data_IF_894594155411
#
_entry.id   IF_894594155411
#
_cell.length_a   1.000
_cell.length_b   1.000
_cell.length_c   1.000
_cell.angle_alpha   90.00
_cell.angle_beta   90.00
_cell.angle_gamma   90.00
#
_symmetry.space_group_name_H-M   'P 1'
#
loop_
_entity.id
_entity.type
_entity.pdbx_description
1 polymer ?
#
# COMPACT_ATOMS: atom_id res chain seq x y z
N UNK A 1 -2.14 -17.20 4.16
CA UNK A 1 -3.09 -16.17 3.71
C UNK A 1 -4.21 -15.79 3.84
N UNK A 2 -5.38 -15.46 4.25
CA UNK A 2 -6.60 -15.24 4.55
C UNK A 2 -6.19 -14.62 5.39
N UNK A 3 -5.52 -15.46 6.87
CA UNK A 3 -5.80 -15.13 8.17
C UNK A 3 -4.43 -13.78 8.31
N UNK A 4 -2.98 -13.61 7.70
CA UNK A 4 -2.12 -12.65 6.78
C UNK A 4 -2.48 -11.69 6.78
N UNK A 5 -3.07 -11.69 5.56
CA UNK A 5 -4.25 -10.56 5.11
C UNK A 5 -5.00 -9.63 6.00
N UNK A 6 -5.48 -10.43 6.70
CA UNK A 6 -6.11 -9.98 7.41
C UNK A 6 -5.79 -9.18 9.27
N UNK A 7 -4.68 -10.06 9.34
CA UNK A 7 -3.69 -9.04 10.59
C UNK A 7 -3.27 -8.21 9.58
N UNK A 8 -2.61 -8.15 8.42
CA UNK A 8 -2.17 -6.75 8.02
C UNK A 8 -3.29 -5.37 7.55
N UNK A 9 -4.53 -6.07 7.18
CA UNK A 9 -5.50 -4.87 7.53
C UNK A 9 -5.42 -4.10 8.23
N UNK A 10 -5.49 -5.34 9.84
CA UNK A 10 -5.52 -4.32 11.34
C UNK A 10 -4.52 -3.86 12.09
N UNK A 11 -3.03 -4.04 11.20
CA UNK A 11 -1.79 -3.36 11.18
C UNK A 11 -2.21 -2.06 10.43
N UNK A 12 -2.47 -1.73 9.35
CA UNK A 12 -2.94 -0.78 8.72
C UNK A 12 -4.03 0.46 9.29
N UNK A 13 -4.83 -0.45 9.97
CA UNK A 13 -6.14 0.27 11.13
C UNK A 13 -5.69 1.92 11.09
N UNK A 14 -4.37 2.44 11.25
CA UNK A 14 -4.39 3.49 12.09
C UNK A 14 -4.04 4.66 10.35
N UNK A 15 -3.05 3.84 9.47
CA UNK A 15 -3.28 4.42 8.13
C UNK A 15 -4.83 4.68 7.64
N UNK A 16 -5.48 3.80 7.56
CA UNK A 16 -6.63 3.63 6.81
C UNK A 16 -7.89 4.76 7.59
N UNK A 17 -8.06 4.96 8.92
CA UNK A 17 -8.63 5.75 9.84
C UNK A 17 -7.93 7.10 9.18
N UNK A 18 -6.78 7.39 8.99
CA UNK A 18 -6.53 9.11 8.49
C UNK A 18 -7.08 8.92 7.01
N UNK A 19 -6.81 8.25 6.01
CA UNK A 19 -7.67 8.15 4.82
C UNK A 19 -9.12 8.39 5.06
N UNK A 20 -9.61 8.10 5.77
CA UNK A 20 -11.57 7.98 5.57
C UNK A 20 -11.47 9.35 6.33
N UNK A 21 -10.53 9.66 7.21
CA UNK A 21 -10.90 11.20 8.04
C UNK A 21 -10.40 12.28 6.88
N UNK A 22 -9.37 11.98 6.00
CA UNK A 22 -9.45 12.48 4.48
C UNK A 22 -10.60 12.76 4.07
N UNK A 23 -11.16 11.34 3.25
CA UNK A 23 -12.03 11.40 2.88
C UNK A 23 -13.28 11.96 3.06
N UNK A 24 -14.01 11.73 4.08
CA UNK A 24 -14.58 12.75 4.92
C UNK A 24 -14.82 14.69 4.74
N UNK A 25 -13.71 14.65 5.01
CA UNK A 25 -12.65 16.41 5.39
C UNK A 25 -12.65 17.06 4.01
N UNK A 26 -11.80 16.55 3.45
CA UNK A 26 -11.32 16.80 2.14
C UNK A 26 -11.56 16.36 0.76
N UNK A 27 -12.72 15.21 0.68
CA UNK A 27 -13.56 14.62 -0.38
C UNK A 27 -12.11 13.70 -1.11
N UNK A 28 -11.31 13.48 -0.47
CA UNK A 28 -10.11 12.40 -1.30
C UNK A 28 -10.45 10.89 -0.98
N UNK A 29 -10.64 10.30 -2.33
CA UNK A 29 -10.78 8.87 -2.14
C UNK A 29 -10.13 7.98 -1.74
N UNK A 30 -10.44 7.19 -0.93
CA UNK A 30 -9.60 6.19 -0.19
C UNK A 30 -9.07 5.09 -1.08
N UNK A 31 -9.43 4.57 -2.39
CA UNK A 31 -9.13 3.45 -3.41
C UNK A 31 -8.74 4.72 -4.02
N UNK A 32 -8.14 4.76 -5.07
CA UNK A 32 -7.64 5.52 -5.89
C UNK A 32 -7.18 4.42 -7.15
N UNK A 33 -7.22 5.05 -8.20
CA UNK A 33 -6.93 4.58 -9.55
C UNK A 33 -5.21 5.43 -9.65
N UNK A 34 -4.22 4.73 -10.61
CA UNK A 34 -3.12 4.83 -10.64
C UNK A 34 -3.34 6.48 -11.34
N UNK A 35 -3.80 6.25 -12.29
CA UNK A 35 -3.64 7.63 -12.81
C UNK A 35 -4.56 9.01 -12.13
N UNK A 36 -4.72 8.96 -10.94
CA UNK A 36 -5.16 9.81 -10.17
C UNK A 36 -4.41 10.76 -9.32
N UNK A 37 -3.42 9.97 -9.19
CA UNK A 37 -2.27 11.10 -8.85
C UNK A 37 -1.23 10.99 -9.58
N UNK A 38 -1.46 10.39 -10.67
CA UNK A 38 0.07 10.63 -11.88
C UNK A 38 -0.71 10.56 -12.88
N UNK A 39 -1.16 11.83 -13.18
CA UNK A 39 -2.04 12.39 -14.43
C UNK A 39 -0.98 12.57 -15.71
N UNK A 40 0.15 13.06 -15.37
CA UNK A 40 0.87 12.95 -17.01
C UNK A 40 2.00 11.79 -16.96
N UNK A 41 1.47 10.62 -16.46
CA UNK A 41 1.95 9.17 -16.63
C UNK A 41 1.09 8.36 -17.77
N UNK A 42 1.02 9.01 -19.34
CA UNK A 42 0.41 8.14 -20.03
C UNK A 42 0.27 6.97 -19.65
N UNK A 43 1.31 5.89 -19.36
CA UNK A 43 1.01 4.35 -19.03
C UNK A 43 -0.11 4.06 -17.75
N UNK A 44 -0.01 4.74 -16.82
CA UNK A 44 -1.17 5.04 -15.46
C UNK A 44 -2.93 4.56 -16.52
N UNK A 45 -2.95 5.72 -17.63
CA UNK A 45 -4.45 5.06 -18.37
C UNK A 45 -4.31 3.59 -19.04
N UNK A 46 -3.62 3.29 -18.94
CA UNK A 46 -3.70 1.67 -18.94
C UNK A 46 -4.83 1.09 -18.44
N UNK A 47 -5.83 0.00 -18.70
CA UNK A 47 -6.55 -0.82 -17.76
C UNK A 47 -5.52 -1.90 -16.89
N UNK A 48 -5.80 -1.79 -15.61
CA UNK A 48 -4.76 -2.55 -14.79
C UNK A 48 -5.47 -2.61 -13.48
N UNK A 49 -4.91 -3.74 -13.36
CA UNK A 49 -6.20 -4.11 -11.92
C UNK A 49 -5.36 -4.12 -10.40
N UNK A 50 -3.86 -2.68 -11.06
CA UNK A 50 -3.34 -2.16 -9.45
C UNK A 50 -4.38 -1.21 -9.11
N UNK A 51 -3.90 -1.17 -8.19
CA UNK A 51 -4.61 0.78 -7.67
C UNK A 51 -3.88 1.18 -6.48
N UNK A 52 -4.16 2.48 -6.13
CA UNK A 52 -3.79 3.68 -4.84
C UNK A 52 -4.27 3.06 -3.83
N UNK A 53 -3.77 2.96 -2.29
CA UNK A 53 -4.73 3.08 -1.16
C UNK A 53 -4.05 4.25 -0.83
N UNK A 54 -4.66 5.52 -0.49
CA UNK A 54 -4.14 6.93 -0.33
C UNK A 54 -3.17 6.79 -1.51
N UNK A 55 -2.07 8.30 -1.45
CA UNK A 55 -1.74 8.45 -2.46
C UNK A 55 0.07 7.97 -2.20
N UNK A 56 0.29 6.92 -1.32
CA UNK A 56 1.50 6.29 -0.85
C UNK A 56 1.29 4.77 -1.23
N UNK A 57 0.87 3.69 -0.94
CA UNK A 57 0.72 2.66 -1.49
C UNK A 57 -0.21 2.03 -2.62
N UNK A 58 1.16 1.28 -3.25
CA UNK A 58 0.41 1.12 -4.66
C UNK A 58 0.26 -0.57 -4.17
N UNK A 59 -1.25 -1.01 -4.73
CA UNK A 59 -1.59 -2.54 -4.63
C UNK A 59 -1.96 -3.36 -5.95
N UNK A 60 -0.72 -4.32 -5.97
CA UNK A 60 -0.81 -5.00 -7.35
C UNK A 60 -0.93 -6.59 -7.09
N UNK A 61 -2.51 -6.65 -7.12
CA UNK A 61 -3.35 -7.56 -7.23
C UNK A 61 -3.25 -9.02 -8.07
N UNK A 62 -2.79 -9.95 -7.62
CA UNK A 62 -2.61 -11.79 -8.30
C UNK A 62 -3.66 -11.89 -8.99
N UNK A 63 -4.40 -11.63 -10.09
CA UNK A 63 -5.74 -12.02 -10.46
C UNK A 63 -5.88 -13.25 -11.25
N UNK A 64 -5.13 -13.76 -11.67
CA UNK A 64 -4.52 -14.62 -12.50
C UNK A 64 -4.50 -16.15 -12.25
N UNK A 65 -5.48 -17.30 -12.51
CA UNK A 65 -5.09 -18.57 -11.66
C UNK A 65 -3.96 -19.33 -12.31
N UNK A 66 -3.10 -19.52 -11.25
CA UNK A 66 -1.28 -20.41 -11.93
C UNK A 66 -0.44 -19.35 -11.88
N UNK A 67 -0.90 -17.89 -11.90
CA UNK A 67 0.27 -17.00 -12.15
C UNK A 67 1.78 -17.55 -11.87
N UNK A 68 2.82 -17.39 -12.60
CA UNK A 68 4.11 -17.53 -11.35
C UNK A 68 4.91 -16.52 -11.43
N UNK A 69 4.31 -15.35 -12.27
CA UNK A 69 5.35 -14.29 -12.07
C UNK A 69 4.38 -13.00 -12.84
N UNK A 70 4.26 -11.63 -12.25
CA UNK A 70 3.59 -10.57 -12.18
C UNK A 70 4.04 -9.71 -12.92
N UNK A 71 4.14 -8.47 -13.94
CA UNK A 71 4.67 -8.00 -14.34
C UNK A 71 3.73 -6.58 -13.94
N UNK A 72 4.25 -5.81 -12.96
CA UNK A 72 3.56 -4.76 -12.04
C UNK A 72 4.34 -3.30 -12.39
N UNK A 73 3.26 -2.71 -13.17
CA UNK A 73 4.04 -1.21 -13.36
C UNK A 73 3.83 -0.32 -12.15
N UNK A 74 5.17 0.65 -12.01
CA UNK A 74 5.06 1.80 -10.89
C UNK A 74 5.17 2.80 -11.67
N UNK A 75 4.14 3.52 -10.78
CA UNK A 75 3.59 5.03 -11.54
C UNK A 75 5.17 5.87 -11.60
N UNK A 76 5.08 6.75 -12.77
CA UNK A 76 5.93 7.95 -12.58
C UNK A 76 5.91 8.91 -11.37
N UNK A 77 7.12 9.14 -10.38
CA UNK A 77 6.70 10.09 -9.31
C UNK A 77 8.44 10.58 -9.26
N UNK A 78 8.30 11.72 -8.08
CA UNK A 78 9.52 12.48 -7.44
C UNK A 78 10.37 11.69 -6.98
N UNK A 79 10.38 10.40 -6.18
CA UNK A 79 11.15 9.55 -4.91
C UNK A 79 11.41 8.33 -5.57
N UNK A 80 10.84 7.41 -6.18
CA UNK A 80 10.39 6.31 -5.96
C UNK A 80 9.83 5.38 -5.61
N UNK A 81 9.62 4.19 -5.52
CA UNK A 81 9.22 3.02 -4.74
C UNK A 81 9.82 1.92 -3.66
N UNK A 82 9.34 1.25 -2.95
CA UNK A 82 10.00 0.50 -2.35
C UNK A 82 8.74 -0.87 -2.43
N UNK A 83 9.46 -1.90 -2.56
CA UNK A 83 8.61 -2.89 -2.25
C UNK A 83 8.59 -3.46 -0.83
N UNK A 84 7.38 -3.40 -0.28
CA UNK A 84 7.35 -3.06 1.27
C UNK A 84 8.20 -4.52 2.06
N UNK A 85 7.94 -5.75 1.43
CA UNK A 85 8.00 -7.06 1.99
C UNK A 85 9.80 -7.26 1.75
N UNK A 86 10.48 -6.76 0.44
CA UNK A 86 11.55 -7.09 0.16
C UNK A 86 12.88 -5.90 0.85
N UNK A 87 11.98 -4.62 1.12
CA UNK A 87 12.43 -3.71 1.41
C UNK A 87 13.31 -2.89 0.03
N UNK A 88 13.00 -3.43 -1.22
CA UNK A 88 13.73 -3.19 -2.16
C UNK A 88 13.51 -2.25 -3.06
N UNK A 89 14.81 -0.88 -3.41
CA UNK A 89 13.88 -0.26 -3.81
C UNK A 89 13.57 -0.30 -5.22
N UNK A 90 13.30 0.98 -6.01
CA UNK A 90 12.57 0.73 -7.39
C UNK A 90 12.52 2.04 -8.08
N UNK A 91 12.97 2.35 -9.53
CA UNK A 91 13.18 3.96 -9.69
C UNK A 91 11.50 4.05 -10.09
N UNK A 92 11.14 5.22 -10.44
CA UNK A 92 9.77 5.70 -10.73
C UNK A 92 9.36 5.24 -12.19
N UNK A 93 8.53 4.63 -12.84
CA UNK A 93 8.08 4.70 -14.19
C UNK A 93 8.69 3.58 -14.47
N UNK A 94 8.93 2.41 -14.05
CA UNK A 94 9.41 1.17 -14.20
C UNK A 94 8.83 -0.08 -14.38
N UNK A 95 8.60 -0.75 -15.05
CA UNK A 95 8.10 -2.72 -14.70
C UNK A 95 9.06 -3.17 -14.13
N UNK A 96 8.21 -4.12 -12.96
CA UNK A 96 9.57 -4.85 -11.96
C UNK A 96 8.54 -6.07 -11.96
N UNK A 97 8.91 -6.73 -12.86
CA UNK A 97 8.62 -8.72 -12.86
C UNK A 97 8.78 -9.65 -11.65
N UNK A 98 7.78 -10.01 -10.99
CA UNK A 98 8.04 -10.25 -9.57
C UNK A 98 7.46 -11.93 -9.98
N UNK A 99 8.21 -12.99 -8.93
CA UNK A 99 7.65 -14.27 -8.95
C UNK A 99 6.63 -14.01 -7.93
N UNK A 100 5.32 -14.41 -8.00
CA UNK A 100 4.15 -14.36 -7.27
C UNK A 100 3.38 -16.02 -7.39
N UNK A 101 2.90 -16.11 -6.64
CA UNK A 101 2.03 -17.37 -6.04
C UNK A 101 0.83 -16.55 -5.36
N UNK A 102 -0.70 -17.44 -5.47
CA UNK A 102 -1.21 -17.62 -4.91
C UNK A 102 -1.46 -16.46 -3.80
N UNK A 103 -0.57 -17.08 -2.59
CA UNK A 103 -0.70 -16.05 -1.36
C UNK A 103 0.21 -15.20 -1.54
N UNK A 104 0.69 -14.36 -2.80
CA UNK A 104 1.48 -13.12 -2.62
C UNK A 104 0.51 -12.32 -2.95
N UNK A 105 1.43 -10.85 -2.01
CA UNK A 105 0.76 -9.88 -2.16
C UNK A 105 1.62 -8.44 -2.25
N UNK A 106 1.78 -8.58 -3.81
CA UNK A 106 2.95 -7.09 -3.98
C UNK A 106 1.78 -5.79 -3.98
N UNK A 107 3.38 -5.13 -2.80
CA UNK A 107 2.93 -4.37 -2.02
C UNK A 107 3.90 -3.24 -2.33
N UNK A 108 3.85 -1.88 -2.94
CA UNK A 108 4.94 -1.04 -3.31
C UNK A 108 4.48 0.46 -2.09
N UNK A 109 5.39 0.88 -1.63
CA UNK A 109 5.49 2.13 -0.31
C UNK A 109 6.45 3.50 -1.83
N UNK A 110 5.21 4.71 -1.66
CA UNK A 110 6.27 5.33 -2.20
C UNK A 110 6.99 5.82 -1.26
N UNK A 111 8.11 6.51 -2.04
CA UNK A 111 9.23 6.81 -1.37
C UNK A 111 9.71 8.31 -0.58
N UNK A 112 9.39 8.16 0.54
CA UNK A 112 9.11 9.33 1.55
C UNK A 112 8.06 9.32 2.15
N UNK A 113 7.10 8.29 1.71
CA UNK A 113 5.93 8.17 2.40
C UNK A 113 6.05 8.03 4.39
N UNK A 114 5.08 8.19 4.81
CA UNK A 114 5.12 7.75 6.62
C UNK A 114 3.58 6.91 6.52
N UNK A 115 4.30 5.34 6.55
CA UNK A 115 2.83 4.80 6.61
C UNK A 115 2.63 4.29 7.98
N UNK A 116 1.37 4.55 9.18
CA UNK A 116 1.52 4.22 10.49
C UNK A 116 0.75 2.94 10.50
N UNK A 117 1.44 1.50 10.83
CA UNK A 117 1.39 0.67 11.43
C UNK A 117 0.98 0.52 13.15
N UNK A 118 -0.28 -0.13 13.39
CA UNK A 118 -0.07 -0.36 14.66
C UNK A 118 0.50 -2.29 15.15
N UNK A 119 1.61 -2.06 16.12
CA UNK A 119 1.50 -3.42 16.37
C UNK A 119 0.43 -3.88 17.22
N UNK A 120 0.42 -5.50 16.96
CA UNK A 120 0.05 -6.80 17.63
C UNK A 120 -1.40 -6.80 17.34
N UNK A 121 -2.47 -6.24 16.92
CA UNK A 121 -3.71 -6.16 16.56
C UNK A 121 -4.36 -7.38 15.77
N UNK A 122 -4.59 -8.20 16.52
CA UNK A 122 -5.76 -9.81 15.64
C UNK A 122 -6.89 -8.81 16.00
N UNK A 123 -7.54 -8.01 16.45
CA UNK A 123 -9.06 -7.56 16.51
C UNK A 123 -8.30 -5.89 16.54
N UNK A 124 -9.84 -5.39 15.84
CA UNK A 124 -9.87 -3.81 15.94
C UNK A 124 -10.46 -3.90 17.68
N UNK A 125 -9.80 -3.73 18.60
CA UNK A 125 -10.28 -3.67 20.17
C UNK A 125 -9.42 -1.96 20.84
N UNK A 126 -10.14 -1.31 21.40
CA UNK A 126 -9.75 -0.07 21.90
C UNK A 126 -8.62 -0.28 23.06
N UNK A 127 -8.56 -1.22 23.68
CA UNK A 127 -7.06 -1.66 24.01
C UNK A 127 -5.63 -1.64 23.09
N UNK A 128 -6.16 -2.21 21.79
CA UNK A 128 -4.86 -2.26 20.66
C UNK A 128 -4.36 -0.79 19.72
N UNK A 129 -5.73 -0.23 20.44
CA UNK A 129 -5.59 1.52 19.94
C UNK A 129 -4.80 2.01 20.61
N UNK A 130 -4.87 1.88 22.28
CA UNK A 130 -4.07 2.48 23.10
C UNK A 130 -2.98 2.08 23.42
N UNK A 131 -2.47 0.90 23.33
CA UNK A 131 -1.00 0.91 22.31
C UNK A 131 0.04 0.94 21.60
N UNK A 132 -0.64 1.89 20.50
CA UNK A 132 0.12 2.84 19.51
C UNK A 132 0.46 4.15 20.41
N UNK A 133 0.25 4.31 21.37
CA UNK A 133 0.56 5.30 22.28
C UNK A 133 2.39 5.40 22.21
N UNK A 134 3.08 6.39 21.51
CA UNK A 134 4.54 6.65 21.60
C UNK A 134 5.23 6.15 22.65
N UNK A 135 5.97 5.30 22.70
CA UNK A 135 7.02 5.09 24.02
C UNK A 135 8.00 6.10 23.33
N UNK A 136 7.83 7.31 23.82
CA UNK A 136 9.09 7.93 23.88
C UNK A 136 10.02 7.54 25.32
N UNK A 137 11.10 7.11 24.13
CA UNK A 137 12.54 6.61 25.14
C UNK A 137 12.79 8.11 25.55
N UNK A 138 12.98 8.55 27.06
CA UNK A 138 13.51 9.57 27.50
C UNK A 138 14.61 8.65 28.16
N UNK A 139 15.71 10.02 27.47
CA UNK A 139 16.95 9.92 27.56
C UNK A 139 17.02 10.93 28.66
#
# INVERSE_FOLDING_TARGET
MIRDALKFRYRLTPYLYTLTWLATTAHEPMLRPTFLDHPQDAKTFAETDDFMIGRDLLVANVVEKGATERVVYLPENETGWWDFWSGSYYRPGTEVTLPVTLESMPLFVRAGAVITLTDGADRASTEADRAARWRSSRY
#
